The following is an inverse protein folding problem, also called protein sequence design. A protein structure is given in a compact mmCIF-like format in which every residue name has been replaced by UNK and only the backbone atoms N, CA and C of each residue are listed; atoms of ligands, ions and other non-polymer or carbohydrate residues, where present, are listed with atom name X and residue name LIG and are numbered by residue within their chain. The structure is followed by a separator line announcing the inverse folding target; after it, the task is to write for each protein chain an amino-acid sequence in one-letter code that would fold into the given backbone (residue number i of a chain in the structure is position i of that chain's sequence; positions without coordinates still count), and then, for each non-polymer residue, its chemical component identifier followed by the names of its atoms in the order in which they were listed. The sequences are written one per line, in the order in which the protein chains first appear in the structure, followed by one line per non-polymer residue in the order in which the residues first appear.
data_IF_816640651244
#
_entry.id   IF_816640651244
#
_cell.length_a   1.000
_cell.length_b   1.000
_cell.length_c   1.000
_cell.angle_alpha   90.00
_cell.angle_beta   90.00
_cell.angle_gamma   90.00
#
_symmetry.space_group_name_H-M   'P 1'
#
loop_
_entity.id
_entity.type
_entity.pdbx_description
1 polymer ?
#
# COMPACT_ATOMS: atom_id res chain seq x y z
N UNK A 1 20.42 -68.90 10.38
CA UNK A 1 21.33 -67.64 10.63
C UNK A 1 21.14 -66.48 9.84
N UNK A 2 20.29 -65.76 10.84
CA UNK A 2 19.84 -64.26 10.77
C UNK A 2 20.66 -63.01 10.88
N UNK A 3 21.03 -62.11 10.19
CA UNK A 3 21.60 -61.51 9.97
C UNK A 3 21.64 -60.02 10.41
N UNK A 4 21.89 -59.67 11.53
CA UNK A 4 21.79 -58.71 12.45
C UNK A 4 21.89 -57.38 11.55
N UNK A 5 22.33 -56.71 10.64
CA UNK A 5 22.86 -55.97 10.23
C UNK A 5 21.38 -55.38 9.36
N UNK A 6 20.08 -56.26 9.61
CA UNK A 6 18.84 -55.56 8.61
C UNK A 6 18.09 -54.95 9.80
N UNK A 7 18.22 -54.82 11.36
CA UNK A 7 17.54 -54.41 11.74
C UNK A 7 18.05 -52.98 12.52
N UNK A 8 19.20 -53.00 12.32
CA UNK A 8 20.38 -51.82 12.35
C UNK A 8 19.41 -50.11 11.41
N UNK A 9 19.14 -50.80 10.38
CA UNK A 9 18.71 -49.75 9.22
C UNK A 9 17.34 -49.33 9.62
N UNK A 10 16.47 -50.33 9.59
CA UNK A 10 15.01 -50.33 9.69
C UNK A 10 14.63 -49.29 11.28
N UNK A 11 15.37 -49.12 12.54
CA UNK A 11 15.69 -48.39 13.52
C UNK A 11 16.12 -46.90 13.01
N UNK A 12 17.11 -46.35 12.18
CA UNK A 12 17.93 -45.65 12.09
C UNK A 12 16.72 -44.56 10.66
N UNK A 13 15.59 -45.19 10.10
CA UNK A 13 15.04 -44.58 9.51
C UNK A 13 13.73 -44.04 10.34
N UNK A 14 13.24 -45.30 11.16
CA UNK A 14 11.88 -44.11 11.70
C UNK A 14 12.92 -43.27 12.78
N UNK A 15 13.68 -43.58 13.02
CA UNK A 15 13.54 -42.26 13.85
C UNK A 15 14.37 -40.97 12.85
N UNK A 16 14.91 -41.27 11.97
CA UNK A 16 14.82 -39.69 11.07
C UNK A 16 13.52 -39.26 10.19
N UNK A 17 13.12 -40.07 10.14
CA UNK A 17 11.30 -39.58 9.32
C UNK A 17 10.42 -39.38 10.37
N UNK A 18 10.33 -39.21 11.92
CA UNK A 18 9.47 -38.71 13.09
C UNK A 18 9.93 -37.20 12.77
N UNK A 19 11.86 -37.17 12.62
CA UNK A 19 12.04 -35.86 13.56
C UNK A 19 11.53 -34.60 12.26
N UNK A 20 10.82 -34.86 10.99
CA UNK A 20 11.03 -33.98 9.84
C UNK A 20 9.60 -34.01 9.81
N UNK A 21 8.91 -34.59 10.48
CA UNK A 21 7.27 -34.39 10.86
C UNK A 21 6.95 -32.67 11.50
N UNK A 22 7.98 -32.50 12.49
CA UNK A 22 7.77 -31.36 13.19
C UNK A 22 8.11 -29.87 13.04
N UNK A 23 8.73 -29.76 11.67
CA UNK A 23 9.23 -28.18 11.30
C UNK A 23 8.21 -27.45 10.85
N UNK A 24 6.80 -28.20 10.32
CA UNK A 24 5.69 -26.43 9.64
C UNK A 24 5.56 -25.62 10.51
N UNK A 25 5.17 -25.93 11.70
CA UNK A 25 4.27 -24.94 13.10
C UNK A 25 5.66 -23.89 12.88
N UNK A 26 5.62 -23.45 12.06
CA UNK A 26 6.13 -21.71 12.21
C UNK A 26 5.24 -21.18 12.79
N UNK A 27 5.42 -20.54 13.85
CA UNK A 27 4.58 -19.53 14.27
C UNK A 27 4.41 -18.20 12.94
N UNK A 28 3.31 -17.97 12.29
CA UNK A 28 3.39 -17.32 10.99
C UNK A 28 3.40 -15.67 12.10
N UNK A 29 4.54 -15.05 11.82
CA UNK A 29 4.82 -13.76 11.97
C UNK A 29 3.72 -12.89 12.53
N UNK A 30 3.23 -12.59 13.50
CA UNK A 30 2.12 -11.18 13.98
C UNK A 30 2.21 -10.60 12.92
N UNK A 31 2.27 -10.47 11.48
CA UNK A 31 2.66 -9.80 10.82
C UNK A 31 1.16 -9.78 10.10
N UNK A 32 0.01 -10.46 10.02
CA UNK A 32 -0.99 -10.55 9.85
C UNK A 32 -2.12 -10.19 10.52
N UNK A 33 -1.75 -9.37 11.87
CA UNK A 33 -2.58 -8.87 12.48
C UNK A 33 -2.80 -7.13 12.32
N UNK A 34 -2.22 -6.48 12.01
CA UNK A 34 -2.05 -5.02 11.22
C UNK A 34 -1.82 -4.87 9.54
N UNK A 35 -2.51 -5.51 8.82
CA UNK A 35 -2.41 -5.21 7.53
C UNK A 35 -2.42 -4.11 7.04
N UNK A 36 -1.94 -4.04 5.23
CA UNK A 36 -2.51 -2.99 4.97
C UNK A 36 -3.97 -2.80 4.84
N UNK A 37 -5.09 -3.95 4.69
CA UNK A 37 -6.65 -3.58 4.78
C UNK A 37 -7.02 -3.03 6.25
N UNK A 38 -6.37 -3.94 6.82
CA UNK A 38 -6.31 -2.84 8.22
C UNK A 38 -6.39 -1.87 8.73
N UNK A 39 -5.45 -1.31 8.42
CA UNK A 39 -4.69 0.15 8.15
C UNK A 39 -5.70 1.30 7.22
N UNK A 40 -6.25 0.75 6.48
CA UNK A 40 -7.06 1.44 5.33
C UNK A 40 -8.74 1.42 6.47
N UNK A 41 -9.09 0.20 6.78
CA UNK A 41 -9.75 0.53 7.94
C UNK A 41 -10.25 1.45 8.88
N UNK A 42 -8.76 1.30 9.37
CA UNK A 42 -8.86 2.41 10.87
C UNK A 42 -7.60 3.25 10.59
N UNK A 43 -8.03 4.53 9.96
CA UNK A 43 -7.26 5.33 9.77
C UNK A 43 -6.78 6.26 10.62
N UNK A 44 -7.63 6.32 11.85
CA UNK A 44 -6.64 7.13 13.41
C UNK A 44 -5.52 5.93 13.33
N UNK A 45 -5.66 5.25 13.77
CA UNK A 45 -4.62 4.11 14.13
C UNK A 45 -3.93 4.21 13.26
N UNK A 46 -3.59 4.38 11.68
CA UNK A 46 -2.59 4.48 10.82
C UNK A 46 -1.63 5.44 10.95
N UNK A 47 -2.59 6.76 11.35
CA UNK A 47 -1.87 7.93 11.22
C UNK A 47 -0.87 7.93 12.84
N UNK A 48 -1.37 7.09 13.49
CA UNK A 48 -0.43 7.10 15.18
C UNK A 48 0.68 6.07 14.64
N UNK A 49 0.31 5.15 14.10
CA UNK A 49 1.46 3.87 13.43
C UNK A 49 2.11 4.83 12.86
N UNK A 50 2.20 5.42 11.83
CA UNK A 50 3.04 6.38 11.17
C UNK A 50 3.81 7.42 11.65
N UNK A 51 3.48 7.97 12.78
CA UNK A 51 3.88 9.11 13.91
C UNK A 51 5.07 8.41 14.64
N UNK A 52 4.45 7.10 14.96
CA UNK A 52 5.46 6.11 15.90
C UNK A 52 6.32 5.65 15.11
N UNK A 53 6.65 5.28 13.25
CA UNK A 53 7.32 4.84 12.45
C UNK A 53 8.44 5.96 12.40
N UNK A 54 7.87 7.16 12.36
CA UNK A 54 8.72 8.25 12.05
C UNK A 54 10.36 8.14 13.12
N UNK A 55 9.14 8.21 14.18
CA UNK A 55 10.18 8.78 15.84
C UNK A 55 11.18 7.48 15.83
N UNK A 56 10.69 6.23 15.74
CA UNK A 56 11.44 5.07 16.70
C UNK A 56 11.85 4.53 15.03
N UNK A 57 13.49 4.92 15.16
CA UNK A 57 14.06 4.30 13.63
C UNK A 57 14.14 2.82 13.68
N UNK A 58 14.13 1.72 15.19
CA UNK A 58 14.14 0.48 15.06
C UNK A 58 12.69 -0.07 14.63
N UNK A 59 11.60 0.98 14.68
CA UNK A 59 10.24 0.16 14.53
C UNK A 59 10.16 0.74 13.03
N UNK A 60 10.68 1.36 12.33
CA UNK A 60 10.65 1.91 11.09
C UNK A 60 10.90 0.75 10.16
N UNK A 61 12.00 -0.03 10.41
CA UNK A 61 12.18 -1.58 9.89
C UNK A 61 11.52 -2.21 9.64
N UNK A 62 10.01 -2.60 10.34
CA UNK A 62 9.57 -3.23 10.91
C UNK A 62 8.65 -3.55 9.87
N UNK A 63 8.03 -4.34 9.13
CA UNK A 63 6.87 -4.68 8.07
C UNK A 63 5.29 -3.85 8.26
N UNK A 64 5.25 -3.70 9.83
CA UNK A 64 3.89 -2.54 9.98
C UNK A 64 4.35 -1.45 9.74
N UNK A 65 4.97 -0.97 9.64
CA UNK A 65 5.49 0.26 9.13
C UNK A 65 5.08 0.28 7.18
N UNK A 66 5.63 -0.82 6.96
CA UNK A 66 5.55 -0.55 5.56
C UNK A 66 3.67 -1.10 4.94
N UNK A 67 3.45 -1.61 5.87
CA UNK A 67 1.98 -2.06 5.53
C UNK A 67 0.73 -0.73 5.94
N UNK A 68 1.32 0.18 6.69
CA UNK A 68 0.98 1.34 7.02
C UNK A 68 1.36 2.56 6.21
N UNK A 69 2.81 2.47 5.86
CA UNK A 69 2.73 3.54 4.54
C UNK A 69 2.32 2.89 3.24
N UNK A 70 1.90 1.23 2.77
CA UNK A 70 1.05 1.44 1.69
C UNK A 70 -0.42 1.51 1.39
N UNK A 71 -0.71 1.68 3.01
CA UNK A 71 -2.24 1.91 3.23
C UNK A 71 -2.47 3.40 3.31
N UNK A 72 -1.22 4.75 3.73
CA UNK A 72 -1.39 5.75 3.41
C UNK A 72 -1.11 6.31 2.14
N UNK A 73 -0.36 5.66 1.20
CA UNK A 73 0.28 5.97 -0.26
C UNK A 73 -1.44 5.30 -1.36
N UNK A 74 -1.99 4.38 -0.61
CA UNK A 74 -3.47 4.04 -1.24
C UNK A 74 -4.42 5.42 -1.46
N UNK A 75 -4.67 5.88 -0.09
CA UNK A 75 -5.41 7.04 0.83
C UNK A 75 -5.03 8.18 -0.06
N UNK A 76 -3.89 8.74 -0.47
CA UNK A 76 -3.59 9.87 -1.07
C UNK A 76 -3.81 9.27 -2.90
N UNK A 77 -3.88 8.00 -3.19
CA UNK A 77 -3.92 8.02 -4.40
C UNK A 77 -5.57 8.20 -4.61
N UNK A 78 -6.52 7.29 -4.16
CA UNK A 78 -7.76 7.91 -3.76
C UNK A 78 -7.98 9.13 -3.97
N UNK A 79 -7.62 9.91 -2.68
CA UNK A 79 -7.87 11.33 -3.07
C UNK A 79 -7.36 12.21 -4.22
N UNK A 80 -6.50 12.12 -4.76
CA UNK A 80 -5.98 12.39 -6.07
C UNK A 80 -6.71 12.28 -7.07
N UNK A 81 -6.99 10.49 -7.14
CA UNK A 81 -8.11 10.04 -8.27
C UNK A 81 -9.50 10.37 -8.20
N UNK A 82 -10.17 11.21 -7.10
CA UNK A 82 -11.67 11.44 -6.81
C UNK A 82 -11.03 13.03 -7.18
N UNK A 83 -11.87 13.76 -8.29
CA UNK A 83 -11.91 14.89 -8.32
C UNK A 83 -12.14 16.00 -6.73
N UNK A 84 -10.90 16.41 -6.34
CA UNK A 84 -11.21 16.96 -5.48
C UNK A 84 -12.57 18.26 -6.02
N UNK A 85 -13.77 17.90 -5.65
CA UNK A 85 -14.54 18.96 -6.09
C UNK A 85 -14.27 19.86 -7.06
N UNK A 86 -14.77 19.23 -8.62
CA UNK A 86 -13.70 20.57 -9.26
C UNK A 86 -14.55 21.55 -10.10
N UNK A 87 -15.10 22.16 -9.27
CA UNK A 87 -16.12 22.99 -9.65
C UNK A 87 -15.20 24.30 -9.24
N UNK A 88 -14.27 24.10 -8.89
CA UNK A 88 -13.06 25.05 -8.54
C UNK A 88 -11.91 25.15 -9.20
N UNK A 89 -11.66 24.29 -10.11
CA UNK A 89 -10.51 24.19 -10.70
C UNK A 89 -10.40 25.84 -11.93
N UNK A 90 -11.54 26.12 -12.22
CA UNK A 90 -11.68 27.34 -13.02
C UNK A 90 -11.91 28.76 -11.81
N UNK A 91 -12.08 28.86 -10.45
CA UNK A 91 -12.26 29.48 -9.26
C UNK A 91 -10.85 30.49 -9.25
N UNK A 92 -9.86 29.92 -10.19
CA UNK A 92 -8.72 31.04 -9.68
C UNK A 92 -9.25 32.00 -11.05
N UNK A 93 -8.71 33.35 -10.31
CA UNK A 93 -9.42 34.21 -11.51
C UNK A 93 -7.92 34.67 -12.31
N UNK A 94 -6.88 33.88 -11.88
CA UNK A 94 -6.12 34.06 -13.05
C UNK A 94 -6.51 32.99 -14.10
N UNK A 95 -6.62 32.31 -13.58
CA UNK A 95 -7.21 31.08 -14.66
C UNK A 95 -8.20 31.43 -15.67
N UNK A 96 -9.05 32.05 -14.95
CA UNK A 96 -10.52 32.79 -16.02
C UNK A 96 -10.11 34.19 -16.59
N UNK A 97 -9.31 34.58 -15.99
CA UNK A 97 -8.91 35.81 -17.28
C UNK A 97 -7.43 35.42 -18.10
N UNK A 98 -6.75 34.30 -17.64
CA UNK A 98 -5.92 33.72 -18.69
C UNK A 98 -7.03 32.79 -20.05
N UNK A 99 -8.14 31.87 -19.65
CA UNK A 99 -8.93 31.79 -20.13
C UNK A 99 -9.95 32.96 -21.33
N UNK A 100 -10.45 33.73 -20.39
CA UNK A 100 -11.04 35.11 -21.40
C UNK A 100 -10.46 36.32 -22.64
N UNK A 101 -9.01 35.70 -22.32
CA UNK A 101 -7.47 36.27 -23.10
C UNK A 101 -7.37 35.45 -24.29
N UNK A 102 -7.03 34.26 -24.01
CA UNK A 102 -6.85 33.08 -25.31
C UNK A 102 -8.71 33.54 -26.06
N UNK A 103 -9.52 33.37 -25.05
CA UNK A 103 -10.83 33.64 -26.26
C UNK A 103 -11.16 34.61 -27.00
N UNK A 104 -10.08 35.88 -26.72
CA UNK A 104 -10.40 36.77 -27.26
C UNK A 104 -9.60 36.61 -29.07
N UNK A 105 -8.42 35.61 -29.19
CA UNK A 105 -8.21 35.72 -30.05
C UNK A 105 -8.00 34.36 -30.86
N UNK A 106 -8.15 34.37 -32.77
CA UNK A 106 -8.29 33.20 -33.14
C UNK A 106 -7.40 32.12 -32.96
N UNK A 107 -6.35 32.58 -32.99
CA UNK A 107 -5.20 30.86 -32.42
C UNK A 107 -5.73 30.55 -30.81
N UNK A 108 -5.80 31.25 -29.70
CA UNK A 108 -6.12 31.02 -28.42
C UNK A 108 -7.72 30.36 -28.06
N UNK A 109 -8.49 30.68 -29.05
CA UNK A 109 -9.88 30.25 -29.25
C UNK A 109 -9.79 28.59 -29.67
N UNK A 110 -8.87 28.18 -30.87
CA UNK A 110 -9.01 26.78 -30.99
C UNK A 110 -8.03 26.11 -30.17
N UNK A 111 -7.14 26.35 -28.98
CA UNK A 111 -6.44 25.63 -28.20
C UNK A 111 -7.58 25.57 -27.12
N UNK A 112 -8.86 26.71 -26.33
CA UNK A 112 -9.16 26.45 -25.50
C UNK A 112 -10.78 25.97 -25.86
N UNK A 113 -10.64 25.90 -27.25
CA UNK A 113 -12.01 25.23 -27.63
C UNK A 113 -13.40 25.32 -27.23
N UNK A 114 -14.01 24.25 -26.65
CA UNK A 114 -15.38 24.14 -25.47
C UNK A 114 -15.58 24.90 -24.75
N UNK A 115 -14.07 25.34 -24.15
CA UNK A 115 -13.93 26.02 -22.79
C UNK A 115 -14.42 27.82 -22.72
N UNK A 116 -13.83 27.84 -24.22
CA UNK A 116 -14.55 29.22 -24.73
C UNK A 116 -16.51 29.61 -24.56
N UNK A 117 -17.34 28.32 -24.43
CA UNK A 117 -18.75 28.49 -24.18
C UNK A 117 -18.96 28.43 -23.13
N UNK A 118 -18.16 28.27 -21.99
CA UNK A 118 -18.25 28.29 -20.45
C UNK A 118 -18.06 29.27 -20.01
N UNK A 119 -17.47 30.60 -20.50
CA UNK A 119 -17.72 31.88 -20.00
C UNK A 119 -18.36 32.76 -19.85
#
# INVERSE_FOLDING_TARGET
MLNPFKDFIITGLVVTGVVLAVQTCAPAARSAEYDVAWFSANPAARREMLQRCHNDVGLGRRAICGNAERAETKAYQERLGRPSSTDGMFESPIVRDGLRRACMEPAGRRLAGSQCSRL
#
